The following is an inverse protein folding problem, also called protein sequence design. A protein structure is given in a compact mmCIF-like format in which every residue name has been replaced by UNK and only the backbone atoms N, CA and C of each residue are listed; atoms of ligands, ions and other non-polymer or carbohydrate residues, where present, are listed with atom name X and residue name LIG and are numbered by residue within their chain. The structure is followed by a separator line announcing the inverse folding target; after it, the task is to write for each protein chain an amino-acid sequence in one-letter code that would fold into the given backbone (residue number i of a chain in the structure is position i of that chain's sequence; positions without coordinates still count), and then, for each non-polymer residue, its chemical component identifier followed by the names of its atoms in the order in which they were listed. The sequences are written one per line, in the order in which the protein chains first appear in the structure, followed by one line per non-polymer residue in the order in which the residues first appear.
data_IF_188898056174
#
_entry.id   IF_188898056174
#
_cell.length_a   1.000
_cell.length_b   1.000
_cell.length_c   1.000
_cell.angle_alpha   90.00
_cell.angle_beta   90.00
_cell.angle_gamma   90.00
#
_symmetry.space_group_name_H-M   'P 1'
#
loop_
_entity.id
_entity.type
_entity.pdbx_description
1 polymer ?
#
# COMPACT_ATOMS: atom_id res chain seq x y z
N UNK A 1 -11.13 -18.87 -10.45
CA UNK A 1 -11.48 -17.26 -11.64
C UNK A 1 -10.77 -16.76 -11.21
N UNK A 2 -9.97 -15.93 -12.38
CA UNK A 2 -9.29 -14.97 -12.08
C UNK A 2 -9.40 -13.70 -12.07
N UNK A 3 -9.92 -12.57 -12.27
CA UNK A 3 -10.08 -11.26 -11.74
C UNK A 3 -9.01 -10.59 -11.73
N UNK A 4 -9.41 -8.96 -12.73
CA UNK A 4 -8.48 -8.44 -12.90
C UNK A 4 -9.18 -7.44 -12.30
N UNK A 5 -8.51 -5.96 -11.55
CA UNK A 5 -9.07 -4.65 -10.78
C UNK A 5 -7.98 -3.98 -11.27
N UNK A 6 -8.36 -2.84 -11.16
CA UNK A 6 -7.72 -1.52 -11.64
C UNK A 6 -8.53 -0.72 -10.72
N UNK A 7 -7.08 0.33 -10.25
CA UNK A 7 -7.44 1.74 -9.35
C UNK A 7 -6.08 2.55 -10.08
N UNK A 8 -6.28 3.59 -9.40
CA UNK A 8 -5.68 5.37 -9.77
C UNK A 8 -5.49 5.20 -8.64
N UNK A 9 -3.48 5.12 -8.73
CA UNK A 9 -2.76 5.30 -7.72
C UNK A 9 -2.48 6.74 -7.28
N UNK A 10 -2.59 7.56 -8.61
CA UNK A 10 -1.86 9.20 -8.43
C UNK A 10 -3.37 9.77 -7.52
N UNK A 11 -4.48 8.98 -8.04
CA UNK A 11 -5.71 9.63 -7.66
C UNK A 11 -5.46 9.17 -6.52
N UNK A 12 -5.86 8.07 -5.68
CA UNK A 12 -5.25 7.92 -4.69
C UNK A 12 -4.68 8.70 -3.49
N UNK A 13 -3.47 8.87 -3.49
CA UNK A 13 -2.61 9.94 -3.06
C UNK A 13 -2.82 11.40 -2.76
N UNK A 14 -3.56 11.71 -4.58
CA UNK A 14 -4.25 13.05 -4.33
C UNK A 14 -5.36 13.71 -3.73
N UNK A 15 -6.36 12.73 -3.52
CA UNK A 15 -7.35 12.72 -3.00
C UNK A 15 -8.09 12.01 -1.64
N UNK A 16 -7.23 11.03 -1.42
CA UNK A 16 -7.30 10.13 -0.71
C UNK A 16 -8.58 9.22 -0.88
N UNK A 17 -8.83 9.32 -2.09
CA UNK A 17 -10.07 8.09 -2.07
C UNK A 17 -9.83 8.12 -3.93
N UNK A 18 -9.75 6.53 -4.29
CA UNK A 18 -10.03 6.35 -5.74
C UNK A 18 -11.34 4.36 -5.79
N UNK A 19 -11.82 4.82 -7.03
CA UNK A 19 -12.18 3.49 -6.85
C UNK A 19 -11.54 2.30 -7.89
N UNK A 20 -11.85 1.43 -6.97
CA UNK A 20 -11.50 -0.01 -8.12
C UNK A 20 -13.01 -0.87 -8.67
N UNK A 21 -12.37 -0.81 -10.11
CA UNK A 21 -12.71 -1.33 -11.24
C UNK A 21 -12.75 -2.42 -12.17
N UNK A 22 -13.31 -3.20 -12.22
CA UNK A 22 -13.08 -4.27 -12.84
C UNK A 22 -12.96 -4.51 -14.50
N UNK A 23 -12.27 -5.48 -15.49
CA UNK A 23 -12.32 -5.20 -16.48
C UNK A 23 -13.66 -4.47 -17.42
N UNK A 24 -14.94 -4.83 -16.85
CA UNK A 24 -15.98 -4.26 -17.23
C UNK A 24 -16.48 -2.40 -16.75
N UNK A 25 -15.58 -2.04 -16.18
CA UNK A 25 -15.70 -0.69 -15.72
C UNK A 25 -16.56 -0.55 -14.47
N UNK A 26 -16.77 -1.62 -14.05
CA UNK A 26 -17.86 -1.74 -12.61
C UNK A 26 -17.32 -1.43 -11.82
N UNK A 27 -17.87 -0.40 -10.54
CA UNK A 27 -16.99 0.04 -9.29
C UNK A 27 -16.81 -1.43 -8.71
N UNK A 28 -16.30 -1.96 -7.64
CA UNK A 28 -15.89 -3.36 -7.02
C UNK A 28 -15.68 -2.86 -5.52
N UNK A 29 -14.67 -2.30 -5.47
CA UNK A 29 -14.57 -1.25 -4.37
C UNK A 29 -14.39 0.01 -4.05
N UNK A 30 -14.41 0.85 -2.97
CA UNK A 30 -13.44 2.01 -2.84
C UNK A 30 -11.97 1.41 -2.13
N UNK A 31 -10.95 2.15 -2.09
CA UNK A 31 -9.91 2.21 -1.50
C UNK A 31 -9.86 3.82 -0.70
N UNK A 32 -9.75 4.15 0.53
CA UNK A 32 -9.54 5.44 1.17
C UNK A 32 -7.91 5.38 2.03
N UNK A 33 -7.26 6.41 1.64
CA UNK A 33 -6.29 6.82 2.57
C UNK A 33 -6.57 8.08 3.72
N UNK A 34 -5.88 7.27 4.34
CA UNK A 34 -5.57 8.82 6.13
C UNK A 34 -3.80 9.18 5.78
N UNK A 35 -3.81 10.34 5.50
CA UNK A 35 -2.58 10.13 6.22
C UNK A 35 -2.65 11.60 7.66
N UNK A 36 -0.98 11.37 8.25
CA UNK A 36 -1.25 12.31 9.43
C UNK A 36 -0.45 12.02 10.81
N UNK A 37 -1.04 12.02 11.72
CA UNK A 37 -0.43 12.39 13.19
C UNK A 37 -0.17 10.91 13.62
N UNK A 38 -1.38 10.19 13.04
CA UNK A 38 -1.49 8.68 13.97
C UNK A 38 -1.08 7.31 12.61
N UNK A 39 -0.52 8.07 12.18
CA UNK A 39 0.17 6.90 11.01
C UNK A 39 -0.65 6.65 9.96
N UNK A 40 -0.27 6.92 8.66
CA UNK A 40 -0.66 6.51 7.26
C UNK A 40 -1.78 5.09 7.35
N UNK A 41 -2.63 5.43 7.27
CA UNK A 41 -3.61 4.03 6.52
C UNK A 41 -4.38 3.61 5.15
N UNK A 42 -4.51 2.18 4.86
CA UNK A 42 -5.46 2.20 4.08
C UNK A 42 -6.39 1.57 3.62
N UNK A 43 -7.81 1.48 3.94
CA UNK A 43 -9.05 1.33 4.12
C UNK A 43 -9.38 0.86 3.02
N UNK A 44 -9.96 -0.69 2.75
CA UNK A 44 -11.16 -1.15 1.52
C UNK A 44 -12.63 -0.72 1.88
N UNK A 45 -13.66 -0.35 1.11
CA UNK A 45 -14.98 -0.33 1.13
C UNK A 45 -15.66 -0.97 0.17
N UNK A 46 -16.73 -1.63 0.27
CA UNK A 46 -18.19 -1.99 -0.50
C UNK A 46 -18.23 -0.84 -1.39
N UNK A 47 -19.41 -1.29 -2.56
CA UNK A 47 -19.57 -0.24 -3.26
C UNK A 47 -20.63 0.72 -2.66
N UNK A 48 -21.35 0.19 -1.59
CA UNK A 48 -22.09 0.83 -0.49
C UNK A 48 -21.12 1.20 0.72
N UNK A 49 -20.25 1.64 0.43
CA UNK A 49 -19.56 2.63 1.39
C UNK A 49 -19.10 1.71 2.90
N UNK A 50 -19.30 0.09 3.39
CA UNK A 50 -19.08 -0.43 3.97
C UNK A 50 -17.48 -0.65 4.19
N UNK A 51 -16.97 0.22 5.15
CA UNK A 51 -15.62 -0.46 5.72
C UNK A 51 -14.93 -2.37 5.35
N UNK A 52 -14.81 -2.83 4.72
CA UNK A 52 -14.60 -4.03 5.15
C UNK A 52 -12.96 -4.76 5.34
N UNK A 53 -11.93 -3.52 5.60
CA UNK A 53 -10.50 -3.87 5.75
C UNK A 53 -9.71 -2.69 5.75
N UNK A 54 -9.17 -2.48 7.19
CA UNK A 54 -7.65 -1.67 7.26
C UNK A 54 -6.61 -1.80 7.34
N UNK A 55 -5.61 -1.26 6.50
CA UNK A 55 -4.13 -1.48 6.87
C UNK A 55 -3.88 -0.46 7.21
N UNK A 56 -3.37 -0.37 8.89
CA UNK A 56 -2.62 1.07 9.26
C UNK A 56 -1.50 1.03 9.59
N UNK A 57 -0.03 1.58 9.58
CA UNK A 57 1.20 2.24 9.75
C UNK A 57 0.94 2.57 11.28
N UNK A 58 1.73 1.60 12.47
CA UNK A 58 1.68 1.96 13.74
C UNK A 58 2.82 2.39 14.16
N UNK A 59 3.99 2.51 12.97
CA UNK A 59 5.50 3.14 13.08
C UNK A 59 6.09 2.85 12.01
N UNK A 60 7.16 4.63 11.81
CA UNK A 60 7.60 4.46 10.34
C UNK A 60 9.24 3.77 10.71
N UNK A 61 9.44 3.94 9.55
CA UNK A 61 11.50 3.54 9.36
C UNK A 61 11.36 2.34 8.80
N UNK A 62 12.50 1.97 8.55
CA UNK A 62 13.26 0.57 7.95
C UNK A 62 12.38 -0.68 8.51
N UNK A 63 11.60 -0.75 9.60
CA UNK A 63 11.08 -1.57 10.33
C UNK A 63 9.64 -1.28 10.85
N UNK A 64 8.98 -0.88 9.29
CA UNK A 64 7.62 0.17 9.72
C UNK A 64 6.45 -0.93 10.05
N UNK A 65 5.78 -0.63 11.64
CA UNK A 65 5.01 -1.95 11.70
C UNK A 65 3.79 -1.69 11.10
N UNK A 66 2.72 -2.20 11.22
CA UNK A 66 1.29 -2.41 10.64
C UNK A 66 0.08 -3.19 11.50
N UNK A 67 -0.68 -2.67 11.36
CA UNK A 67 -1.99 -3.88 11.98
C UNK A 67 -3.04 -3.79 10.66
N UNK A 68 -3.53 -4.86 10.17
CA UNK A 68 -4.74 -5.21 9.80
C UNK A 68 -6.07 -5.17 10.28
N UNK A 69 -7.18 -4.65 10.37
CA UNK A 69 -8.31 -4.55 10.95
C UNK A 69 -9.51 -4.83 10.32
N UNK A 70 -9.80 -5.37 10.74
CA UNK A 70 -11.38 -6.20 10.06
C UNK A 70 -12.55 -6.28 10.90
N UNK A 71 -13.61 -5.74 10.51
CA UNK A 71 -14.83 -5.62 11.66
C UNK A 71 -14.48 -5.43 13.17
N UNK A 72 -13.40 -3.84 13.17
CA UNK A 72 -12.92 -3.34 13.99
C UNK A 72 -11.88 -4.31 14.93
N UNK A 73 -12.04 -5.55 14.68
CA UNK A 73 -11.51 -6.48 15.47
C UNK A 73 -9.69 -6.54 14.11
N UNK A 74 -9.12 -6.49 15.49
CA UNK A 74 -7.35 -6.83 14.97
C UNK A 74 -6.97 -8.38 14.70
N UNK A 75 -6.45 -8.01 13.04
CA UNK A 75 -6.75 -9.33 12.21
C UNK A 75 -5.48 -10.07 12.38
N UNK A 76 -4.43 -8.99 12.38
CA UNK A 76 -2.73 -9.14 12.13
C UNK A 76 -1.73 -7.83 12.56
N UNK A 77 -1.18 -8.28 13.21
CA UNK A 77 0.64 -7.50 13.22
C UNK A 77 1.18 -8.06 12.56
N UNK A 78 1.95 -6.57 11.88
CA UNK A 78 2.99 -6.95 10.75
C UNK A 78 4.30 -5.96 10.44
N UNK A 79 5.70 -6.90 10.67
CA UNK A 79 6.79 -5.68 10.58
C UNK A 79 7.12 -5.64 8.62
N UNK A 80 7.21 -4.10 8.24
CA UNK A 80 7.65 -4.32 7.10
C UNK A 80 9.14 -4.35 6.72
N UNK A 81 9.83 -5.26 6.65
CA UNK A 81 10.88 -5.24 6.16
C UNK A 81 11.49 -4.96 4.62
N UNK A 82 12.07 -4.25 4.61
CA UNK A 82 12.46 -3.71 2.67
C UNK A 82 13.83 -4.19 2.49
N UNK A 83 14.13 -5.32 1.91
CA UNK A 83 15.40 -5.71 1.34
C UNK A 83 15.86 -4.88 0.83
N UNK A 84 17.27 -4.66 0.05
CA UNK A 84 18.13 -3.85 -0.36
C UNK A 84 18.32 -3.98 -1.95
N UNK A 85 18.25 -5.69 -2.18
CA UNK A 85 18.75 -6.14 -3.29
C UNK A 85 17.23 -5.76 -4.60
N UNK A 86 17.66 -6.29 -5.44
CA UNK A 86 16.97 -6.07 -6.80
C UNK A 86 15.51 -6.74 -6.59
N UNK A 87 15.43 -7.50 -5.64
CA UNK A 87 14.03 -7.94 -5.06
C UNK A 87 13.78 -7.61 -3.67
N UNK A 88 12.57 -6.18 -3.50
CA UNK A 88 12.14 -6.02 -2.18
C UNK A 88 11.26 -6.88 -1.75
N UNK A 89 11.36 -7.48 -0.38
CA UNK A 89 10.75 -8.39 0.04
C UNK A 89 9.75 -8.25 1.05
N UNK A 90 8.50 -7.59 1.21
CA UNK A 90 7.68 -6.82 2.02
C UNK A 90 7.00 -8.50 2.96
N UNK A 91 7.44 -8.52 4.02
CA UNK A 91 6.66 -9.34 4.66
C UNK A 91 5.78 -8.84 5.97
N UNK A 92 4.56 -9.69 5.30
CA UNK A 92 3.26 -9.04 5.79
C UNK A 92 3.02 -9.47 7.45
N UNK A 93 3.10 -10.91 7.12
CA UNK A 93 2.92 -12.45 8.31
C UNK A 93 3.63 -13.53 8.22
N UNK A 94 3.64 -14.57 9.27
CA UNK A 94 4.37 -15.95 8.99
C UNK A 94 3.64 -16.29 7.55
N UNK A 95 2.21 -15.54 7.14
CA UNK A 95 1.80 -16.47 5.98
C UNK A 95 0.94 -15.62 5.23
N UNK A 96 1.75 -14.26 5.09
CA UNK A 96 1.79 -13.14 4.09
C UNK A 96 2.73 -12.53 3.49
N UNK A 97 3.00 -12.39 2.51
CA UNK A 97 4.21 -11.44 1.73
C UNK A 97 3.97 -10.81 0.86
N UNK A 98 4.89 -9.76 0.18
CA UNK A 98 4.76 -9.16 -0.94
C UNK A 98 6.31 -9.00 -1.19
N UNK A 99 6.14 -9.60 -3.03
CA UNK A 99 7.54 -10.22 -3.56
C UNK A 99 7.19 -9.08 -5.09
N UNK A 100 8.60 -8.12 -4.92
CA UNK A 100 8.34 -7.21 -6.06
C UNK A 100 9.52 -6.30 -6.03
N UNK A 101 9.15 -5.08 -6.68
CA UNK A 101 10.15 -4.21 -6.92
C UNK A 101 9.73 -2.95 -6.82
N UNK A 102 9.85 -1.70 -5.42
CA UNK A 102 9.58 -0.62 -5.91
C UNK A 102 9.34 0.22 -6.48
N UNK A 103 10.85 0.38 -7.36
CA UNK A 103 11.18 0.75 -8.41
C UNK A 103 10.02 1.07 -9.81
N UNK A 104 9.91 -0.59 -9.95
CA UNK A 104 8.87 -0.89 -11.31
C UNK A 104 7.19 -0.84 -10.97
N UNK A 105 7.49 -0.98 -9.45
CA UNK A 105 5.82 -0.78 -8.98
C UNK A 105 5.27 -2.70 -9.28
N UNK A 106 6.14 -3.48 -9.12
CA UNK A 106 5.72 -4.60 -9.83
C UNK A 106 5.55 -5.59 -8.76
N UNK A 107 4.64 -5.98 -8.08
CA UNK A 107 4.53 -7.26 -6.65
C UNK A 107 3.76 -8.38 -7.17
N UNK A 108 4.27 -9.38 -6.54
CA UNK A 108 3.45 -10.55 -6.42
C UNK A 108 2.99 -10.62 -4.96
N UNK A 109 1.94 -10.94 -4.85
CA UNK A 109 0.89 -10.96 -3.38
C UNK A 109 1.02 -12.83 -3.29
N UNK A 110 1.79 -13.03 -2.20
CA UNK A 110 1.55 -14.28 -1.68
C UNK A 110 0.78 -14.77 -0.57
N UNK A 111 0.18 -15.88 -0.34
CA UNK A 111 -0.62 -16.26 1.06
C UNK A 111 0.52 -17.19 0.99
N UNK A 112 1.08 -17.76 2.61
CA UNK A 112 2.21 -18.72 2.55
C UNK A 112 2.88 -18.89 0.98
N UNK A 113 2.82 -19.89 0.72
CA UNK A 113 3.64 -20.10 -0.93
C UNK A 113 2.48 -19.68 -1.61
N UNK A 114 1.30 -19.80 -1.68
CA UNK A 114 0.44 -19.92 -2.94
C UNK A 114 0.33 -18.02 -3.65
N UNK A 115 0.33 -17.88 -4.66
CA UNK A 115 0.28 -17.03 -5.59
C UNK A 115 -1.23 -16.50 -5.29
N UNK A 116 -1.57 -15.40 -4.70
CA UNK A 116 -3.03 -15.21 -4.55
C UNK A 116 -3.22 -13.40 -5.59
N UNK A 117 -1.99 -12.64 -5.84
CA UNK A 117 -2.45 -11.82 -6.99
C UNK A 117 -0.89 -11.19 -7.33
N UNK A 118 -1.16 -11.07 -8.65
CA UNK A 118 -0.09 -10.11 -9.35
C UNK A 118 -0.28 -8.58 -9.38
N UNK A 119 0.25 -7.66 -9.21
CA UNK A 119 0.26 -6.25 -9.20
C UNK A 119 1.27 -5.55 -10.47
N UNK A 120 0.69 -4.53 -11.32
CA UNK A 120 1.84 -4.01 -12.43
C UNK A 120 1.55 -2.93 -12.51
N UNK A 121 2.11 -2.09 -12.76
CA UNK A 121 1.52 -0.27 -12.85
C UNK A 121 0.77 -0.59 -14.64
N UNK A 122 0.01 0.17 -15.03
CA UNK A 122 -1.12 0.07 -15.66
C UNK A 122 -1.09 1.99 -16.91
N UNK A 123 -1.63 1.89 -17.50
CA UNK A 123 -1.72 3.09 -18.69
C UNK A 123 -0.34 3.90 -18.92
N UNK A 124 -0.26 5.26 -19.98
CA UNK A 124 0.88 5.46 -20.66
C UNK A 124 1.56 6.11 -19.03
N UNK A 125 1.38 6.62 -18.24
CA UNK A 125 2.45 6.76 -17.24
C UNK A 125 2.76 6.24 -16.16
N UNK A 126 1.94 4.86 -15.53
CA UNK A 126 2.09 4.04 -14.92
C UNK A 126 1.28 4.47 -13.78
N UNK A 127 -0.10 5.32 -13.68
CA UNK A 127 -0.65 6.07 -12.86
C UNK A 127 -1.72 5.01 -12.12
N UNK A 128 -2.31 4.07 -13.04
CA UNK A 128 -3.12 2.75 -12.48
C UNK A 128 -2.13 1.76 -12.56
N UNK A 129 -2.95 1.13 -11.60
CA UNK A 129 -2.37 -0.23 -10.56
C UNK A 129 -3.39 -1.47 -11.49
N UNK A 130 -2.92 -2.20 -12.18
CA UNK A 130 -3.65 -3.35 -12.28
C UNK A 130 -3.34 -4.45 -11.10
N UNK A 131 -4.50 -5.19 -10.95
CA UNK A 131 -4.36 -6.19 -9.87
C UNK A 131 -4.72 -7.78 -10.48
N UNK A 132 -4.31 -8.41 -11.18
CA UNK A 132 -4.84 -9.89 -11.03
C UNK A 132 -4.51 -10.66 -9.88
N UNK A 133 -6.04 -11.06 -9.89
CA UNK A 133 -6.42 -12.03 -8.44
C UNK A 133 -6.61 -13.21 -9.07
N UNK A 134 -6.07 -14.45 -7.73
CA UNK A 134 -6.35 -15.93 -8.64
C UNK A 134 -6.95 -16.61 -7.56
N UNK A 135 -7.55 -15.61 -6.07
CA UNK A 135 -8.26 -15.97 -4.99
C UNK A 135 -9.33 -14.73 -5.26
N UNK A 136 -10.26 -14.76 -4.89
CA UNK A 136 -11.25 -13.54 -4.75
C UNK A 136 -11.62 -13.42 -3.29
N UNK A 137 -11.68 -14.25 -2.68
CA UNK A 137 -11.73 -14.24 -0.90
C UNK A 137 -10.72 -12.84 -0.35
N UNK A 138 -9.59 -13.14 -0.73
CA UNK A 138 -8.75 -12.35 -0.58
C UNK A 138 -8.01 -10.77 -1.09
N UNK A 139 -9.36 -10.31 -1.66
CA UNK A 139 -9.31 -9.00 -2.81
C UNK A 139 -9.71 -8.06 -1.34
N UNK A 140 -9.96 -7.66 -0.47
CA UNK A 140 -9.66 -6.52 -0.05
C UNK A 140 -8.16 -6.66 0.82
N UNK A 141 -7.65 -7.59 1.21
CA UNK A 141 -6.42 -7.28 1.86
C UNK A 141 -5.26 -7.11 0.88
N UNK A 142 -5.20 -7.86 -0.24
CA UNK A 142 -4.57 -7.52 -1.61
C UNK A 142 -4.33 -5.94 -2.03
N UNK A 143 -5.64 -5.47 -2.09
CA UNK A 143 -5.73 -4.21 -2.28
C UNK A 143 -5.39 -2.95 -1.53
N UNK A 144 -5.81 -3.40 -0.41
CA UNK A 144 -5.13 -2.06 0.69
C UNK A 144 -3.36 -2.67 0.76
N UNK A 145 -3.00 -3.82 0.49
CA UNK A 145 -1.32 -3.97 0.17
C UNK A 145 -0.91 -2.68 -0.65
N UNK A 146 -1.93 -3.31 -2.06
CA UNK A 146 -0.90 -3.04 -3.21
C UNK A 146 -0.96 -1.11 -3.16
N UNK A 147 -2.56 -0.52 -2.89
CA UNK A 147 -2.25 1.11 -2.78
C UNK A 147 -1.32 1.51 -1.47
N UNK A 148 -0.94 0.49 -0.41
CA UNK A 148 0.09 0.86 0.62
C UNK A 148 1.80 0.85 0.42
N UNK A 149 2.00 -0.41 -0.49
CA UNK A 149 3.13 -0.54 -1.25
C UNK A 149 3.09 0.57 -2.74
N UNK A 150 2.15 1.17 -2.94
CA UNK A 150 2.24 2.21 -4.00
C UNK A 150 2.56 3.83 -3.39
N UNK A 151 2.19 3.71 -2.06
CA UNK A 151 2.49 5.04 -1.25
C UNK A 151 4.13 5.52 -1.28
N UNK A 152 4.38 7.08 -1.55
CA UNK A 152 5.67 7.02 -0.89
C UNK A 152 5.95 7.23 0.07
N UNK A 153 4.88 7.67 1.25
CA UNK A 153 5.25 7.56 3.05
C UNK A 153 5.50 6.29 3.94
N UNK A 154 4.68 5.49 3.07
CA UNK A 154 5.09 4.43 3.75
C UNK A 154 5.53 3.19 3.28
N UNK A 155 7.07 3.88 2.87
CA UNK A 155 8.45 3.92 2.53
C UNK A 155 9.15 4.31 3.55
N UNK A 156 10.22 3.21 3.78
CA UNK A 156 11.50 3.99 4.63
C UNK A 156 12.12 4.71 3.95
N UNK A 157 12.02 5.70 4.73
CA UNK A 157 13.09 7.18 4.10
C UNK A 157 14.64 6.79 4.02
N UNK A 158 15.12 6.45 3.18
CA UNK A 158 16.34 6.54 2.82
C UNK A 158 16.75 7.43 2.40
N UNK A 159 17.57 8.32 3.69
CA UNK A 159 18.02 9.85 3.45
C UNK A 159 17.41 10.54 2.73
N UNK A 160 16.62 11.39 3.22
CA UNK A 160 16.37 12.91 3.52
C UNK A 160 17.60 13.75 3.96
N UNK A 161 19.04 13.93 2.93
CA UNK A 161 19.84 15.23 4.33
C UNK A 161 18.91 15.89 4.28
N UNK A 162 18.91 16.45 5.94
CA UNK A 162 18.69 17.06 6.84
C UNK A 162 19.20 18.56 5.87
N UNK A 163 18.58 19.42 5.52
CA UNK A 163 19.02 20.61 5.25
C UNK A 163 19.69 21.66 6.64
N UNK A 164 20.87 21.38 7.03
CA UNK A 164 20.97 21.94 8.42
C UNK A 164 20.27 23.85 7.68
N UNK A 165 19.24 24.13 8.11
CA UNK A 165 18.83 25.54 7.72
C UNK A 165 20.25 26.40 9.15
N UNK A 166 21.11 26.89 8.76
CA UNK A 166 22.01 27.14 9.27
C UNK A 166 21.03 28.75 10.08
N UNK A 167 20.76 28.14 11.35
CA UNK A 167 20.46 29.86 11.73
C UNK A 167 21.27 30.78 11.62
N UNK A 168 21.19 32.12 10.88
CA UNK A 168 21.75 33.22 10.85
C UNK A 168 22.36 33.57 12.76
N UNK A 169 23.65 33.48 12.74
CA UNK A 169 24.15 33.91 13.84
C UNK A 169 23.98 35.79 14.31
N UNK A 170 22.74 35.95 15.19
CA UNK A 170 22.88 37.54 15.78
C UNK A 170 23.77 37.40 16.77
N UNK A 171 24.52 38.57 16.49
CA UNK A 171 25.55 39.21 17.39
C UNK A 171 26.85 38.69 17.42
N UNK A 172 27.62 39.91 16.80
CA UNK A 172 29.43 40.08 16.36
C UNK A 172 29.44 41.07 16.34
N UNK A 173 29.71 41.92 16.66
CA UNK A 173 30.58 43.40 16.75
C UNK A 173 30.41 44.06 16.15
#
# INVERSE_FOLDING_TARGET
MTMNLYFNQTELDHSQITKVVDEHHRTRFLIMGTWGIAGDSFAVYSPQGIEILEIKQLTAGKNAMFTIIADKNLIMKSNWHHSILATEIVLLSSSWQAIGNRRTQKYQIRQHARLIAKADPFGQNGQWRQVILTDNESTPIVLALIAALGHPQMTPLFGRHKKTTKQPDIFGV
#
